data_IF_598858909701
#
_entry.id   IF_598858909701
#
_cell.length_a   1.000
_cell.length_b   1.000
_cell.length_c   1.000
_cell.angle_alpha   90.00
_cell.angle_beta   90.00
_cell.angle_gamma   90.00
#
_symmetry.space_group_name_H-M   'P 1'
#
loop_
_entity.id
_entity.type
_entity.pdbx_description
1 polymer ?
#
# COMPACT_ATOMS: atom_id res chain seq x y z
N UNK A 1 -15.05 15.41 2.35
CA UNK A 1 -14.36 16.37 1.48
C UNK A 1 -12.93 15.92 1.40
N UNK A 2 -11.96 15.26 0.55
CA UNK A 2 -10.96 15.40 0.84
C UNK A 2 -10.37 16.71 0.43
N UNK A 3 -9.91 17.55 1.10
CA UNK A 3 -9.10 18.81 1.06
C UNK A 3 -7.53 18.56 0.76
N UNK A 4 -7.20 19.41 -0.41
CA UNK A 4 -5.92 18.96 -1.25
C UNK A 4 -4.79 19.83 -0.12
N UNK A 5 -5.46 20.19 0.87
CA UNK A 5 -4.22 20.95 1.87
C UNK A 5 -4.23 19.77 2.94
N UNK A 6 -4.47 18.43 3.18
CA UNK A 6 -4.23 17.48 3.83
C UNK A 6 -3.84 16.03 3.28
N UNK A 7 -2.64 15.34 3.80
CA UNK A 7 -2.16 14.49 3.22
C UNK A 7 -2.69 13.51 5.09
N UNK A 8 -2.91 11.97 4.62
CA UNK A 8 -3.17 11.17 5.73
C UNK A 8 -1.49 10.58 5.84
N UNK A 9 -1.69 10.50 6.81
CA UNK A 9 -0.42 9.68 7.79
C UNK A 9 0.00 8.55 8.30
N UNK A 10 0.52 7.47 7.92
CA UNK A 10 0.83 6.28 8.75
C UNK A 10 2.01 5.76 8.89
N UNK A 11 2.08 5.67 10.38
CA UNK A 11 3.72 4.65 10.74
C UNK A 11 3.41 3.39 10.83
N UNK A 12 4.36 2.66 10.47
CA UNK A 12 4.65 1.55 10.27
C UNK A 12 5.71 0.73 10.19
N UNK A 13 5.86 -0.64 10.80
CA UNK A 13 7.40 -1.24 11.17
C UNK A 13 7.92 -1.25 9.72
N UNK A 14 9.12 -1.34 10.19
CA UNK A 14 10.43 -1.93 9.06
C UNK A 14 11.48 -2.94 9.75
N UNK A 15 11.86 -3.92 9.16
CA UNK A 15 13.09 -4.18 9.95
C UNK A 15 14.31 -4.05 9.47
N UNK A 16 14.35 -3.44 7.91
CA UNK A 16 15.54 -2.75 7.41
C UNK A 16 15.34 -1.71 6.60
N UNK A 17 15.38 -0.75 6.84
CA UNK A 17 15.22 0.86 5.93
C UNK A 17 16.29 0.83 4.60
N UNK A 18 17.59 0.01 4.14
CA UNK A 18 17.40 -0.25 2.44
C UNK A 18 16.43 -1.25 2.05
N UNK A 19 16.35 -2.06 2.60
CA UNK A 19 15.08 -2.96 1.99
C UNK A 19 13.82 -2.33 1.99
N UNK A 20 12.95 -1.82 3.06
CA UNK A 20 12.04 -0.63 2.96
C UNK A 20 12.10 0.24 1.52
N UNK A 21 13.47 0.78 1.61
CA UNK A 21 13.12 2.04 0.87
C UNK A 21 13.50 1.23 -0.90
N UNK A 22 13.82 0.12 -1.47
CA UNK A 22 13.90 -0.39 -2.02
C UNK A 22 12.49 -0.96 -2.59
N UNK A 23 11.85 -1.77 -1.97
CA UNK A 23 10.33 -1.37 -1.93
C UNK A 23 9.43 -0.71 -1.96
N UNK A 24 9.23 0.32 -1.87
CA UNK A 24 8.59 1.63 -1.60
C UNK A 24 9.48 2.09 -2.71
N UNK A 25 10.06 2.17 -3.67
CA UNK A 25 10.78 3.24 -4.89
C UNK A 25 10.37 2.23 -6.06
N UNK A 26 10.50 1.13 -5.80
CA UNK A 26 10.08 0.24 -6.85
C UNK A 26 8.10 0.11 -7.26
N UNK A 27 7.67 0.40 -5.73
CA UNK A 27 6.00 0.55 -5.93
C UNK A 27 5.72 2.02 -6.60
N UNK A 28 6.77 2.93 -7.14
CA UNK A 28 6.76 4.14 -7.50
C UNK A 28 6.60 5.28 -6.43
N UNK A 29 7.10 4.89 -5.35
CA UNK A 29 7.15 5.79 -4.00
C UNK A 29 8.12 6.64 -4.24
N UNK A 30 8.16 8.07 -3.61
CA UNK A 30 9.64 8.97 -3.48
C UNK A 30 9.92 9.25 -2.27
N UNK A 31 10.98 8.77 -1.89
CA UNK A 31 11.95 8.80 -0.60
C UNK A 31 12.33 9.93 -0.66
N UNK A 32 11.32 10.86 0.53
CA UNK A 32 11.40 12.57 1.26
C UNK A 32 12.58 12.73 2.00
N UNK A 33 12.43 11.39 2.99
CA UNK A 33 13.39 11.73 4.11
C UNK A 33 14.16 10.91 4.72
N UNK A 34 15.16 10.45 5.33
CA UNK A 34 15.86 9.18 5.80
C UNK A 34 16.49 9.98 7.31
N UNK A 35 16.27 8.76 7.91
CA UNK A 35 17.07 9.21 9.55
C UNK A 35 17.72 7.39 9.94
N UNK A 36 18.35 7.79 10.64
CA UNK A 36 19.02 6.16 11.38
C UNK A 36 18.02 5.39 11.96
N UNK A 37 16.33 5.95 12.22
CA UNK A 37 15.47 5.06 12.80
C UNK A 37 14.76 5.01 12.22
N UNK A 38 14.31 5.30 10.85
CA UNK A 38 13.05 5.61 9.77
C UNK A 38 13.19 6.30 8.71
N UNK A 39 12.35 5.97 7.73
CA UNK A 39 12.34 6.55 6.60
C UNK A 39 10.94 7.30 6.04
N UNK A 40 10.71 8.20 5.36
CA UNK A 40 9.25 8.72 4.78
C UNK A 40 9.37 8.56 3.43
N UNK A 41 8.14 8.46 2.98
CA UNK A 41 7.89 8.43 1.51
C UNK A 41 6.55 9.12 1.28
N UNK A 42 6.75 10.10 0.04
CA UNK A 42 5.54 10.13 -0.63
C UNK A 42 4.95 8.91 -1.35
N UNK A 43 3.76 8.95 -0.75
CA UNK A 43 3.30 7.08 -1.14
C UNK A 43 1.69 7.77 -1.27
N UNK A 44 1.48 8.01 -2.89
CA UNK A 44 0.63 8.13 -3.60
C UNK A 44 0.09 9.62 -3.22
N UNK A 45 0.43 10.52 -2.86
CA UNK A 45 0.64 11.96 -2.51
C UNK A 45 0.23 12.03 -0.95
N UNK A 46 -0.24 10.82 -0.23
CA UNK A 46 0.09 10.69 1.57
C UNK A 46 1.47 10.43 1.80
N UNK A 47 1.20 10.49 3.11
CA UNK A 47 2.88 9.98 4.03
C UNK A 47 3.02 8.63 4.56
N UNK A 48 3.81 7.96 4.48
CA UNK A 48 4.13 6.79 4.87
C UNK A 48 5.38 6.95 5.81
N UNK A 49 5.76 6.33 6.77
CA UNK A 49 6.56 6.60 7.72
C UNK A 49 6.66 5.04 8.20
N UNK A 50 8.28 4.68 7.75
CA UNK A 50 8.40 3.13 8.37
C UNK A 50 9.67 3.05 8.90
N UNK A 51 9.16 2.90 10.58
CA UNK A 51 9.88 3.44 11.91
C UNK A 51 10.92 1.77 11.85
N UNK A 52 11.96 1.74 12.16
CA UNK A 52 13.27 0.79 12.14
C UNK A 52 12.83 -0.15 13.31
N UNK A 53 12.18 -1.50 13.37
CA UNK A 53 11.55 -2.25 14.74
C UNK A 53 11.47 -3.96 14.16
N UNK A 54 13.02 -3.88 14.20
CA UNK A 54 13.02 -5.20 13.90
C UNK A 54 12.25 -6.51 14.88
N UNK A 55 12.22 -6.17 15.92
CA UNK A 55 11.69 -7.18 16.89
C UNK A 55 10.20 -7.50 16.96
N UNK A 56 9.44 -6.26 16.89
CA UNK A 56 8.15 -5.44 16.51
C UNK A 56 7.08 -6.18 15.39
N UNK A 57 7.79 -7.10 14.46
CA UNK A 57 7.40 -7.62 13.55
C UNK A 57 6.65 -8.95 13.61
N UNK A 58 5.46 -8.63 12.68
CA UNK A 58 4.56 -10.10 13.11
C UNK A 58 5.11 -11.11 11.87
N UNK A 59 5.95 -12.18 11.94
CA UNK A 59 5.90 -13.18 11.39
C UNK A 59 5.23 -13.82 10.52
N UNK A 60 3.97 -14.05 10.68
CA UNK A 60 3.15 -14.40 9.85
C UNK A 60 1.95 -13.28 9.41
N UNK A 61 1.95 -12.70 8.41
CA UNK A 61 1.18 -11.66 7.79
C UNK A 61 -0.47 -12.43 7.73
N UNK A 62 -1.43 -11.56 8.09
CA UNK A 62 -2.70 -11.89 8.26
C UNK A 62 -3.64 -11.07 7.65
N UNK A 63 -4.38 -11.13 6.91
CA UNK A 63 -5.00 -10.35 5.72
C UNK A 63 -6.18 -8.76 6.43
N UNK A 64 -6.53 -9.77 8.09
CA UNK A 64 -7.06 -8.73 8.98
C UNK A 64 -6.14 -8.85 10.41
N UNK A 65 -6.55 -8.14 11.22
CA UNK A 65 -7.55 -6.86 10.98
C UNK A 65 -6.37 -5.75 10.55
N UNK A 66 -4.99 -5.73 10.26
CA UNK A 66 -4.40 -4.51 9.82
C UNK A 66 -3.52 -4.60 8.20
N UNK A 67 -4.37 -3.79 7.28
CA UNK A 67 -3.62 -3.43 5.93
C UNK A 67 -3.98 -1.78 5.52
N UNK A 68 -3.33 -1.65 4.67
CA UNK A 68 -3.36 0.15 4.19
C UNK A 68 -2.95 -0.16 3.02
N UNK A 69 -3.16 1.53 2.32
CA UNK A 69 -3.18 1.33 1.27
C UNK A 69 -4.14 2.44 0.07
N UNK A 70 -4.12 2.21 -1.18
CA UNK A 70 -5.38 3.20 -2.23
C UNK A 70 -6.27 2.80 -2.45
N UNK A 71 -7.28 3.17 -2.19
CA UNK A 71 -8.66 3.39 -3.26
C UNK A 71 -8.32 3.94 -4.32
N UNK A 72 -8.64 3.70 -5.31
CA UNK A 72 -8.11 4.70 -6.45
C UNK A 72 -9.49 4.74 -7.26
N UNK A 73 -9.81 6.04 -7.21
CA UNK A 73 -10.94 6.26 -8.47
C UNK A 73 -10.89 6.24 -9.76
N UNK A 74 -9.72 6.17 -10.35
CA UNK A 74 -9.82 5.94 -11.78
C UNK A 74 -8.71 4.47 -11.90
N UNK A 75 -9.99 3.66 -12.72
CA UNK A 75 -9.35 2.30 -13.13
C UNK A 75 -7.92 2.14 -13.83
N UNK A 76 -8.24 2.84 -14.60
CA UNK A 76 -6.30 3.28 -15.46
C UNK A 76 -5.20 3.35 -14.42
N UNK A 77 -5.49 4.31 -13.30
CA UNK A 77 -4.09 4.36 -12.57
C UNK A 77 -4.10 3.51 -11.62
N UNK A 78 -5.17 2.07 -11.60
CA UNK A 78 -5.40 1.22 -10.61
C UNK A 78 -4.56 0.24 -11.37
N UNK A 79 -4.84 0.12 -12.43
CA UNK A 79 -4.29 -1.12 -13.11
C UNK A 79 -2.72 -0.28 -13.94
N UNK A 80 -2.32 0.50 -13.94
CA UNK A 80 -1.28 0.76 -13.63
C UNK A 80 -0.34 0.47 -12.85
N UNK A 81 -0.58 0.74 -11.26
CA UNK A 81 -0.05 0.40 -10.18
C UNK A 81 -0.11 -0.99 -10.07
N UNK A 82 -1.42 -2.08 -10.38
CA UNK A 82 -1.34 -3.76 -10.94
C UNK A 82 0.27 -4.19 -11.48
N UNK A 83 0.30 -3.39 -12.50
CA UNK A 83 1.05 -3.80 -13.85
C UNK A 83 2.71 -2.97 -13.28
N UNK A 84 2.54 -2.23 -12.98
CA UNK A 84 3.88 -1.75 -11.82
C UNK A 84 4.75 -2.81 -10.94
N UNK A 85 3.55 -3.25 -10.20
CA UNK A 85 3.94 -4.24 -9.02
C UNK A 85 4.16 -5.60 -9.65
N UNK A 86 3.71 -6.21 -10.80
CA UNK A 86 4.26 -7.45 -11.55
C UNK A 86 5.68 -7.05 -12.17
N UNK A 87 5.59 -5.81 -13.08
CA UNK A 87 6.86 -5.88 -13.83
C UNK A 87 8.09 -5.54 -12.93
N UNK A 88 7.74 -5.27 -11.36
CA UNK A 88 9.15 -4.30 -10.71
C UNK A 88 9.20 -5.81 -9.75
N UNK A 89 7.93 -7.42 -9.70
CA UNK A 89 8.33 -8.90 -9.29
C UNK A 89 8.30 -8.37 -7.67
N UNK A 90 6.76 -7.28 -7.47
CA UNK A 90 6.89 -6.95 -5.91
C UNK A 90 5.91 -8.38 -5.19
N UNK A 91 6.19 -8.81 -4.00
CA UNK A 91 5.58 -10.09 -3.63
C UNK A 91 4.22 -9.04 -3.47
N UNK A 92 3.50 -9.82 -3.81
CA UNK A 92 1.73 -10.37 -3.68
C UNK A 92 1.52 -11.17 -2.34
N UNK A 93 0.91 -10.92 -1.45
CA UNK A 93 0.25 -11.59 -0.87
C UNK A 93 -1.16 -12.21 -1.19
N UNK A 94 -1.70 -11.54 -2.04
CA UNK A 94 -3.17 -12.04 -3.07
C UNK A 94 -3.03 -11.25 -3.88
N UNK A 95 -2.59 -12.08 -5.30
CA UNK A 95 -3.03 -11.49 -6.92
C UNK A 95 -4.47 -10.94 -6.84
N UNK A 96 -4.37 -10.49 -8.12
CA UNK A 96 -5.80 -9.46 -7.92
C UNK A 96 -7.68 -10.35 -8.31
N UNK A 97 -8.13 -10.00 -7.50
CA UNK A 97 -9.20 -10.56 -7.68
C UNK A 97 -10.56 -9.48 -7.26
N UNK A 98 -11.87 -10.00 -7.49
CA UNK A 98 -12.86 -9.48 -7.68
C UNK A 98 -13.79 -9.48 -6.61
N UNK A 99 -13.86 -8.43 -5.03
CA UNK A 99 -14.42 -8.49 -4.08
C UNK A 99 -15.70 -8.47 -4.06
N UNK A 100 -16.91 -9.28 -3.28
CA UNK A 100 -18.54 -8.78 -3.12
C UNK A 100 -18.83 -8.95 -4.79
N UNK A 101 -18.11 -9.65 -6.10
CA UNK A 101 -19.20 -10.02 -6.79
C UNK A 101 -20.71 -9.91 -7.22
N UNK A 102 -21.41 -9.18 -7.76
CA UNK A 102 -22.84 -8.76 -8.32
C UNK A 102 -23.11 -7.85 -6.96
N UNK A 103 -22.37 -7.62 -6.05
CA UNK A 103 -23.19 -6.36 -4.99
C UNK A 103 -22.61 -5.25 -5.47
N UNK A 104 -23.52 -3.71 -5.24
CA UNK A 104 -23.23 -2.58 -5.42
C UNK A 104 -21.28 -2.07 -4.99
N UNK A 105 -21.14 -3.38 -3.70
CA UNK A 105 -19.82 -2.60 -3.48
C UNK A 105 -19.01 -3.29 -3.84
N UNK A 106 -19.02 -4.24 -5.05
CA UNK A 106 -18.19 -4.49 -6.05
C UNK A 106 -16.73 -3.76 -6.28
N UNK A 107 -15.94 -4.55 -5.96
CA UNK A 107 -14.23 -3.87 -6.42
C UNK A 107 -13.72 -4.57 -6.59
N UNK A 108 -12.62 -4.60 -7.51
CA UNK A 108 -10.89 -5.10 -7.47
C UNK A 108 -10.16 -4.30 -6.74
N UNK A 109 -9.38 -5.74 -6.25
CA UNK A 109 -8.18 -5.82 -5.02
C UNK A 109 -7.11 -6.61 -5.58
N UNK A 110 -6.17 -5.80 -4.93
CA UNK A 110 -4.76 -6.70 -4.81
C UNK A 110 -4.45 -6.57 -3.35
N UNK A 111 -2.99 -7.44 -3.03
CA UNK A 111 -2.43 -6.91 -1.86
C UNK A 111 -1.19 -7.37 -1.84
N UNK A 112 -0.05 -6.18 -2.04
CA UNK A 112 1.22 -6.56 -1.57
C UNK A 112 1.38 -6.82 -0.19
N UNK A 113 2.37 -7.88 0.17
CA UNK A 113 3.55 -7.98 1.30
C UNK A 113 4.75 -7.09 0.94
N UNK A 114 4.97 -6.29 1.87
CA UNK A 114 6.35 -4.96 1.98
C UNK A 114 7.35 -6.32 2.85
N UNK A 115 8.69 -5.88 2.76
CA UNK A 115 9.66 -6.63 3.79
C UNK A 115 9.80 -7.02 4.96
N UNK A 116 9.04 -6.15 5.53
CA UNK A 116 8.33 -6.14 7.41
C UNK A 116 6.95 -7.07 7.28
N UNK A 117 6.58 -7.57 6.31
CA UNK A 117 5.21 -8.14 6.32
C UNK A 117 4.30 -7.52 6.86
N UNK A 118 4.10 -5.98 6.32
CA UNK A 118 2.81 -5.00 6.32
C UNK A 118 2.47 -4.84 5.00
N UNK A 119 0.90 -5.67 4.80
CA UNK A 119 0.03 -5.48 3.86
C UNK A 119 -0.53 -4.42 3.14
N UNK A 120 -0.59 -3.91 2.39
CA UNK A 120 -0.24 -3.35 1.27
C UNK A 120 -1.86 -3.26 0.18
N UNK A 121 -3.19 -3.21 0.42
CA UNK A 121 -4.23 -3.31 -0.61
C UNK A 121 -4.52 -2.15 -1.38
N UNK A 122 -4.70 -2.45 -2.18
CA UNK A 122 -5.22 -1.25 -3.52
C UNK A 122 -6.13 -1.73 -3.58
N UNK A 123 -7.34 -0.78 -4.58
CA UNK A 123 -8.79 -1.30 -4.53
C UNK A 123 -8.88 -0.56 -5.78
N UNK A 124 -9.91 -0.42 -6.69
CA UNK A 124 -10.81 0.11 -7.41
C UNK A 124 -12.42 -0.52 -7.53
N UNK A 125 -13.42 0.65 -6.70
CA UNK A 125 -14.67 0.39 -6.73
C UNK A 125 -14.95 0.44 -8.24
N UNK A 126 -16.18 -0.47 -8.70
CA UNK A 126 -17.32 0.09 -10.15
C UNK A 126 -18.17 1.04 -9.57
N UNK A 127 -18.35 1.27 -8.62
CA UNK A 127 -19.65 2.54 -7.70
C UNK A 127 -18.45 3.24 -6.84
N UNK A 128 -18.56 4.09 -7.65
CA UNK A 128 -17.59 5.49 -7.35
C UNK A 128 -17.87 5.64 -5.49
N UNK A 129 -19.88 5.41 -5.68
CA UNK A 129 -20.50 6.01 -4.30
C UNK A 129 -19.84 4.74 -2.85
N UNK A 130 -19.55 3.78 -3.27
CA UNK A 130 -19.19 3.03 -2.53
C UNK A 130 -17.49 2.24 -1.98
N UNK A 131 -16.89 4.10 -2.41
CA UNK A 131 -15.51 3.97 -1.73
C UNK A 131 -15.53 3.84 -0.39
N UNK A 132 -16.56 4.97 0.38
CA UNK A 132 -16.24 5.20 1.65
C UNK A 132 -17.93 4.35 2.78
#
# INVERSE_FOLDING_TARGET
>A
MRDKNKVFHLAIPCKNLDETVNFYEKLGCKLARRYQDRVTFDFFGDQVVCHLNPDEIDEIPKMYPRHSGITFTNKGEYETCLRLAMDEELPFFQEEMVRFKGKPEEHLTFFLVDPANNLLEFKYYHDITMVY
#
